data_IF_454548172399
#
_entry.id   IF_454548172399
#
_cell.length_a   1.000
_cell.length_b   1.000
_cell.length_c   1.000
_cell.angle_alpha   90.00
_cell.angle_beta   90.00
_cell.angle_gamma   90.00
#
_symmetry.space_group_name_H-M   'P 1'
#
loop_
_entity.id
_entity.type
_entity.pdbx_description
1 polymer ?
#
# COMPACT_ATOMS: atom_id res chain seq x y z
N UNK A 1 13.90 -7.29 -3.89
CA UNK A 1 12.94 -7.80 -4.42
C UNK A 1 11.58 -7.83 -4.14
N UNK A 2 11.28 -9.16 -3.34
CA UNK A 2 9.93 -9.35 -2.78
C UNK A 2 9.83 -8.56 -1.87
N UNK A 3 10.58 -7.87 -0.56
CA UNK A 3 9.45 -7.26 0.38
C UNK A 3 9.56 -5.23 -0.94
N UNK A 4 10.05 -4.96 -1.76
CA UNK A 4 9.86 -4.05 -2.79
C UNK A 4 8.17 -4.37 -3.27
N UNK A 5 8.45 -5.50 -3.68
CA UNK A 5 6.90 -6.11 -4.17
C UNK A 5 6.08 -5.96 -3.48
N UNK A 6 5.97 -6.79 -1.98
CA UNK A 6 5.05 -6.12 -1.12
C UNK A 6 4.50 -5.64 -0.74
N UNK A 7 5.60 -3.89 -1.21
CA UNK A 7 5.13 -2.53 -0.42
C UNK A 7 4.31 -2.31 -1.72
N UNK A 8 4.87 -2.38 -2.74
CA UNK A 8 4.21 -1.92 -3.61
C UNK A 8 2.91 -2.44 -4.06
N UNK A 9 2.42 -3.70 -3.82
CA UNK A 9 1.34 -4.13 -3.64
C UNK A 9 0.17 -3.69 -2.28
N UNK A 10 0.53 -3.46 -1.36
CA UNK A 10 -0.05 -2.82 -0.30
C UNK A 10 -0.02 -1.18 -0.70
N UNK A 11 0.11 -0.07 -1.49
CA UNK A 11 0.16 0.70 -1.79
C UNK A 11 -0.71 0.46 -2.87
N UNK A 12 -0.88 0.05 -3.83
CA UNK A 12 -2.10 -0.56 -5.18
C UNK A 12 -3.20 -1.16 -4.57
N UNK A 13 -3.10 -1.83 -3.13
CA UNK A 13 -4.39 -2.13 -2.05
C UNK A 13 -5.15 -0.96 -1.75
N UNK A 14 -3.99 -0.14 -1.51
CA UNK A 14 -4.61 1.29 -0.42
C UNK A 14 -5.14 2.68 -1.76
N UNK A 15 -4.94 2.72 -2.68
CA UNK A 15 -5.24 3.47 -4.01
C UNK A 15 -6.84 2.67 -4.25
N UNK A 16 -7.00 1.42 -4.28
CA UNK A 16 -7.96 0.72 -4.94
C UNK A 16 -9.09 1.37 -3.50
N UNK A 17 -8.50 1.01 -2.04
CA UNK A 17 -9.70 1.11 -1.21
C UNK A 17 -9.21 2.26 -0.46
N UNK A 18 -8.81 3.40 -0.78
CA UNK A 18 -8.52 4.88 -0.70
C UNK A 18 -9.14 5.30 0.21
N UNK A 19 -10.95 5.22 0.05
CA UNK A 19 -11.32 5.35 1.07
C UNK A 19 -12.12 4.90 2.39
N UNK A 20 -11.91 3.65 1.96
CA UNK A 20 -11.67 2.67 3.01
C UNK A 20 -10.56 3.37 4.50
N UNK A 21 -9.78 3.20 3.37
CA UNK A 21 -7.92 3.67 4.07
C UNK A 21 -7.86 4.44 5.28
N UNK A 22 -8.76 6.10 4.38
CA UNK A 22 -8.66 7.21 5.01
C UNK A 22 -9.63 7.09 5.84
N UNK A 23 -10.62 6.21 5.83
CA UNK A 23 -11.55 6.29 7.24
C UNK A 23 -11.20 5.52 8.29
N UNK A 24 -10.14 4.63 7.90
CA UNK A 24 -9.71 3.93 9.07
C UNK A 24 -8.78 4.72 9.82
N UNK A 25 -7.67 5.55 9.20
CA UNK A 25 -6.78 6.41 9.38
C UNK A 25 -7.67 7.64 10.52
N UNK A 26 -8.78 7.94 9.94
CA UNK A 26 -9.41 9.23 10.49
C UNK A 26 -9.81 8.84 12.08
N UNK A 27 -10.03 7.57 11.88
CA UNK A 27 -10.97 7.04 13.26
C UNK A 27 -10.07 6.52 14.06
N UNK A 28 -8.64 6.49 14.03
CA UNK A 28 -7.75 6.26 14.58
C UNK A 28 -7.15 7.10 15.76
N UNK A 29 -6.91 7.12 16.89
CA UNK A 29 -6.36 7.54 18.23
C UNK A 29 -5.18 8.06 17.74
N UNK A 30 -4.00 7.73 17.40
CA UNK A 30 -2.79 7.90 17.28
C UNK A 30 -2.01 7.33 15.83
N UNK A 31 -1.03 8.01 15.31
CA UNK A 31 -0.80 7.22 14.01
C UNK A 31 0.00 5.62 14.27
N UNK A 32 0.31 5.16 15.75
CA UNK A 32 0.77 3.63 15.90
C UNK A 32 -0.37 2.84 15.45
N UNK A 33 -1.71 3.48 16.17
CA UNK A 33 -3.03 2.90 16.19
C UNK A 33 -3.51 2.67 14.73
N UNK A 34 -2.92 3.42 13.94
CA UNK A 34 -3.04 3.90 12.36
C UNK A 34 -2.89 2.88 11.35
N UNK A 35 -1.36 2.57 11.83
CA UNK A 35 -0.37 1.54 11.47
C UNK A 35 -0.79 0.04 11.66
N UNK A 36 -1.43 0.23 12.68
CA UNK A 36 -1.86 -1.71 12.95
C UNK A 36 -3.39 -1.50 12.22
N UNK A 37 -4.44 -0.78 12.62
CA UNK A 37 -5.75 -0.83 11.77
C UNK A 37 -5.34 -0.97 9.83
N UNK A 38 -4.89 -0.08 9.62
CA UNK A 38 -4.39 0.12 8.12
C UNK A 38 -3.70 -1.63 7.70
N UNK A 39 -2.67 -2.00 8.67
CA UNK A 39 -2.27 -3.49 8.48
C UNK A 39 -3.39 -4.65 8.48
N UNK A 40 -4.24 -4.79 9.41
CA UNK A 40 -5.16 -5.24 9.40
C UNK A 40 -6.03 -4.98 7.95
N UNK A 41 -6.81 -3.97 7.69
CA UNK A 41 -7.72 -3.52 6.51
C UNK A 41 -7.26 -4.22 5.47
N UNK A 42 -5.66 -4.08 5.53
CA UNK A 42 -5.04 -4.56 3.85
C UNK A 42 -4.04 -5.91 3.87
N UNK A 43 -4.09 -6.87 5.46
CA UNK A 43 -3.90 -7.72 5.30
C UNK A 43 -2.19 -7.67 5.20
N UNK A 44 -1.74 -6.33 5.42
CA UNK A 44 -0.19 -5.96 5.25
C UNK A 44 0.44 -6.17 6.30
N UNK A 45 2.20 -6.27 6.54
CA UNK A 45 2.31 -6.19 7.47
C UNK A 45 2.82 -4.82 8.20
N UNK A 46 3.84 -4.41 9.09
CA UNK A 46 3.82 -3.18 9.91
C UNK A 46 4.90 -2.32 8.45
N UNK A 47 5.61 -3.11 7.89
CA UNK A 47 6.15 -2.15 7.00
C UNK A 47 5.19 -1.18 5.70
N UNK A 48 4.11 -2.44 5.37
CA UNK A 48 3.13 -1.96 4.04
C UNK A 48 2.50 -0.82 4.77
N UNK A 49 2.41 -0.94 5.60
CA UNK A 49 1.10 -0.33 6.62
C UNK A 49 1.88 1.48 6.71
N UNK A 50 3.20 1.30 7.56
CA UNK A 50 3.63 2.33 7.25
C UNK A 50 4.06 3.11 5.65
N UNK A 51 4.51 1.86 5.16
CA UNK A 51 4.37 2.77 3.38
C UNK A 51 2.77 3.25 2.81
N UNK A 52 1.64 3.16 3.25
CA UNK A 52 0.65 3.21 3.28
C UNK A 52 0.31 4.49 3.64
N UNK A 53 0.40 5.07 4.92
CA UNK A 53 0.50 5.89 5.62
C UNK A 53 1.56 7.19 5.22
N UNK A 54 2.75 6.47 4.48
CA UNK A 54 3.45 8.01 4.18
C UNK A 54 2.90 8.44 2.23
N UNK A 55 1.80 8.04 2.36
CA UNK A 55 1.33 8.20 1.13
C UNK A 55 1.39 9.51 0.85
N UNK A 56 1.71 10.39 -0.14
CA UNK A 56 1.48 12.15 -0.20
C UNK A 56 0.26 12.23 -1.61
N UNK A 57 -0.58 13.38 -0.81
CA UNK A 57 -1.90 13.57 -2.01
C UNK A 57 -1.39 13.54 -3.50
N UNK A 58 -0.09 14.31 -3.75
CA UNK A 58 0.09 13.72 -5.50
C UNK A 58 0.20 12.43 -5.91
N UNK A 59 0.40 11.19 -5.11
CA UNK A 59 0.45 9.85 -5.21
C UNK A 59 -0.69 9.48 -5.52
N UNK A 60 -1.95 10.29 -5.59
CA UNK A 60 -2.90 9.48 -5.45
C UNK A 60 -3.43 10.33 -6.68
N UNK A 61 -3.26 11.10 -7.47
CA UNK A 61 -3.43 11.46 -8.90
C UNK A 61 -3.40 10.47 -10.10
N UNK A 62 -3.65 10.27 -11.17
CA UNK A 62 -4.14 8.79 -12.39
C UNK A 62 -2.57 8.46 -12.46
N UNK A 63 -2.05 9.39 -13.09
CA UNK A 63 -1.03 8.99 -13.80
C UNK A 63 0.32 8.19 -12.52
N UNK A 64 0.16 9.03 -11.09
CA UNK A 64 0.88 8.18 -9.96
C UNK A 64 0.32 7.05 -9.68
N UNK A 65 -0.81 7.10 -9.63
CA UNK A 65 -1.61 5.33 -9.72
C UNK A 65 -1.45 4.33 -10.23
N UNK A 66 -1.28 4.86 -11.80
CA UNK A 66 -1.00 3.71 -12.80
C UNK A 66 0.24 3.58 -12.90
N UNK A 67 1.53 4.34 -12.58
CA UNK A 67 2.81 4.12 -12.94
C UNK A 67 3.10 3.11 -11.58
N UNK A 68 2.38 3.35 -10.47
CA UNK A 68 2.57 2.22 -9.02
C UNK A 68 1.98 1.11 -9.78
N UNK A 69 0.85 0.87 -10.02
CA UNK A 69 0.55 -0.29 -10.64
C UNK A 69 1.26 -1.10 -11.72
N UNK A 70 1.76 -0.08 -12.58
CA UNK A 70 2.62 -0.87 -13.73
C UNK A 70 4.18 -1.32 -13.06
N UNK A 71 4.57 -0.60 -11.92
CA UNK A 71 6.08 -1.38 -11.36
C UNK A 71 5.42 -2.66 -10.75
N UNK A 72 4.36 -2.34 -9.75
CA UNK A 72 4.35 -3.84 -9.26
C UNK A 72 4.35 -5.05 -10.04
N UNK A 73 3.43 -4.63 -11.15
CA UNK A 73 3.49 -5.94 -12.54
C UNK A 73 4.71 -6.20 -13.18
N UNK A 74 5.80 -5.37 -13.09
CA UNK A 74 6.67 -5.44 -13.34
C UNK A 74 7.66 -6.04 -12.63
N UNK A 75 7.45 -6.21 -11.36
CA UNK A 75 8.59 -6.81 -9.86
C UNK A 75 7.67 -7.82 -9.74
N UNK A 76 6.57 -8.60 -10.15
CA UNK A 76 6.07 -9.19 -10.09
C UNK A 76 6.29 -10.44 -11.02
N UNK A 77 6.54 -9.84 -12.47
CA UNK A 77 7.09 -10.64 -13.47
C UNK A 77 9.00 -11.23 -13.74
N UNK A 78 9.62 -9.93 -12.67
CA UNK A 78 10.75 -10.45 -12.28
C UNK A 78 11.29 -11.15 -11.40
N UNK A 79 10.21 -11.87 -10.61
CA UNK A 79 10.27 -12.71 -9.86
C UNK A 79 9.96 -14.25 -10.44
N UNK A 80 10.92 -15.12 -9.97
CA UNK A 80 10.49 -16.40 -10.71
C UNK A 80 9.20 -16.86 -10.24
N UNK A 81 8.33 -18.01 -10.72
CA UNK A 81 7.32 -18.43 -9.60
C UNK A 81 8.10 -19.40 -8.69
N UNK A 82 8.03 -19.44 -7.63
CA UNK A 82 8.13 -20.53 -7.04
C UNK A 82 7.47 -21.76 -7.20
N UNK A 83 7.99 -22.61 -8.12
CA UNK A 83 7.69 -23.94 -8.03
C UNK A 83 9.00 -24.68 -7.20
#
# INVERSE_FOLDING_TARGET
>A
MRQQLMVHEALVQAMDRRDEVFQVIEDSQDVDEAIRRVGQLLGVGELGSRAVLNLQAKTFTRDQRQAIASYEEELRSRLPDGR
#
